data_IF_333032779273
#
_entry.id   IF_333032779273
#
_cell.length_a   1.000
_cell.length_b   1.000
_cell.length_c   1.000
_cell.angle_alpha   90.00
_cell.angle_beta   90.00
_cell.angle_gamma   90.00
#
_symmetry.space_group_name_H-M   'P 1'
#
loop_
_entity.id
_entity.type
_entity.pdbx_description
1 polymer ?
#
# COMPACT_ATOMS: atom_id res chain seq x y z
N UNK A 1 -17.67 1.13 10.34
CA UNK A 1 -16.54 2.17 10.63
C UNK A 1 -15.36 1.20 10.47
N UNK A 2 -14.09 1.96 10.15
CA UNK A 2 -13.01 1.60 9.65
C UNK A 2 -12.54 2.06 11.62
N UNK A 3 -12.16 1.46 12.20
CA UNK A 3 -11.49 1.64 13.82
C UNK A 3 -9.77 1.28 13.03
N UNK A 4 -9.11 2.32 13.75
CA UNK A 4 -7.75 2.65 13.62
C UNK A 4 -7.53 1.56 13.76
N UNK A 5 -6.45 0.81 12.43
CA UNK A 5 -5.83 -0.28 11.98
C UNK A 5 -4.57 0.10 13.00
N UNK A 6 -3.83 1.11 13.57
CA UNK A 6 -2.75 1.46 13.69
C UNK A 6 -2.61 1.35 15.15
N UNK A 7 -2.84 0.55 15.75
CA UNK A 7 -2.68 0.78 17.11
C UNK A 7 -1.47 0.25 17.85
N UNK A 8 -1.06 0.54 19.21
CA UNK A 8 0.03 0.54 19.16
C UNK A 8 -0.28 -0.27 20.61
N UNK A 9 0.27 -1.33 21.14
CA UNK A 9 0.05 -2.78 22.33
C UNK A 9 -0.15 -1.75 23.68
N UNK A 10 0.81 -0.93 24.04
CA UNK A 10 0.75 -0.06 25.40
C UNK A 10 -0.64 0.54 24.96
N UNK A 11 -1.16 0.93 23.81
CA UNK A 11 -2.48 2.21 24.28
C UNK A 11 -3.64 0.91 24.81
N UNK A 12 -3.21 -0.19 23.68
CA UNK A 12 -4.28 -1.30 24.49
C UNK A 12 -4.62 -1.99 25.15
N UNK A 13 -2.98 -2.04 25.93
CA UNK A 13 -2.90 -2.79 27.49
C UNK A 13 -3.41 -1.62 28.53
N UNK A 14 -3.56 -0.56 28.45
CA UNK A 14 -4.21 0.64 28.86
C UNK A 14 -5.77 0.31 29.02
N UNK A 15 -6.43 0.49 27.60
CA UNK A 15 -7.96 0.89 27.64
C UNK A 15 -8.28 -0.77 27.98
N UNK A 16 -7.79 -1.87 28.07
CA UNK A 16 -8.09 -3.34 28.56
C UNK A 16 -7.51 -3.60 30.29
N UNK A 17 -6.87 -2.79 30.67
CA UNK A 17 -6.44 -2.72 31.87
C UNK A 17 -5.75 -4.09 31.78
N UNK A 18 -5.09 -4.71 31.32
CA UNK A 18 -3.93 -5.77 31.10
C UNK A 18 -2.76 -5.63 30.99
N UNK A 19 -1.64 -6.33 31.03
CA UNK A 19 -0.05 -6.33 31.04
C UNK A 19 0.05 -6.35 29.37
N UNK A 20 0.86 -5.42 28.85
CA UNK A 20 1.63 -5.12 27.64
C UNK A 20 1.98 -6.93 26.77
N UNK A 21 2.53 -7.35 27.96
CA UNK A 21 3.06 -8.94 27.66
C UNK A 21 1.57 -9.94 27.15
N UNK A 22 0.38 -9.69 27.97
CA UNK A 22 -0.54 -10.50 27.56
C UNK A 22 -1.38 -9.77 26.77
N UNK A 23 -1.20 -8.96 26.31
CA UNK A 23 -1.72 -8.29 24.86
C UNK A 23 -1.04 -9.07 23.94
N UNK A 24 0.72 -9.15 23.67
CA UNK A 24 1.47 -9.70 23.27
C UNK A 24 1.06 -11.05 22.78
N UNK A 25 0.70 -11.64 23.88
CA UNK A 25 0.71 -13.08 23.45
C UNK A 25 -0.31 -13.65 22.76
N UNK A 26 -1.82 -12.79 23.27
CA UNK A 26 -3.27 -12.81 22.63
C UNK A 26 -2.55 -12.66 20.88
N UNK A 27 -1.89 -11.08 20.82
CA UNK A 27 -1.61 -11.25 19.36
C UNK A 27 -1.38 -11.76 18.63
N UNK A 28 -0.25 -12.59 19.34
CA UNK A 28 0.30 -13.24 18.32
C UNK A 28 0.05 -14.92 18.30
N UNK A 29 -0.04 -14.97 19.86
CA UNK A 29 -0.03 -16.63 19.80
C UNK A 29 -1.72 -17.23 18.98
N UNK A 30 -2.43 -16.57 20.13
CA UNK A 30 -3.54 -16.75 19.71
C UNK A 30 -4.18 -16.43 18.83
N UNK A 31 -3.83 -14.89 18.18
CA UNK A 31 -4.74 -14.34 17.24
C UNK A 31 -3.76 -14.29 15.61
N UNK A 32 -2.74 -14.69 15.69
CA UNK A 32 -1.50 -15.38 14.63
C UNK A 32 -1.31 -13.90 14.00
N UNK A 33 -1.65 -12.47 14.31
CA UNK A 33 -1.39 -11.18 14.56
C UNK A 33 0.17 -11.43 13.86
N UNK A 34 0.70 -10.72 12.61
CA UNK A 34 2.06 -9.75 12.63
C UNK A 34 2.00 -8.52 12.20
N UNK A 35 3.15 -7.99 13.68
CA UNK A 35 3.29 -6.37 12.90
C UNK A 35 4.34 -6.56 11.92
N UNK A 36 3.34 -5.47 11.05
CA UNK A 36 3.79 -5.68 9.41
C UNK A 36 4.29 -4.03 9.33
N UNK A 37 5.15 -3.60 8.89
CA UNK A 37 5.66 -2.51 8.24
C UNK A 37 4.36 -2.02 7.23
N UNK A 38 4.31 -0.48 7.18
CA UNK A 38 3.60 -0.16 6.08
C UNK A 38 3.94 0.45 5.15
N UNK A 39 4.15 0.01 4.10
CA UNK A 39 4.52 -0.03 2.57
C UNK A 39 4.67 1.81 2.82
N UNK A 40 5.85 2.66 1.79
CA UNK A 40 5.69 3.85 1.37
C UNK A 40 5.16 3.69 0.09
N UNK A 41 4.18 4.87 -0.06
CA UNK A 41 3.58 5.57 -1.46
C UNK A 41 4.00 6.68 -1.53
N UNK A 42 4.45 6.92 -2.41
CA UNK A 42 4.99 8.45 -3.33
C UNK A 42 3.79 9.21 -3.12
N UNK A 43 2.74 9.43 -3.61
CA UNK A 43 1.94 10.13 -3.21
C UNK A 43 0.29 9.93 -2.33
N UNK A 44 -0.18 10.70 -1.88
CA UNK A 44 -1.71 10.30 -1.61
C UNK A 44 -2.47 10.68 -3.08
N UNK A 45 -3.54 9.86 -3.59
CA UNK A 45 -3.75 10.39 -4.79
C UNK A 45 -5.36 10.78 -3.91
N UNK A 46 -5.83 12.02 -4.34
CA UNK A 46 -7.45 12.18 -4.31
C UNK A 46 -8.19 11.08 -5.70
N UNK A 47 -9.51 10.96 -5.17
CA UNK A 47 -10.64 10.29 -5.90
C UNK A 47 -10.75 10.60 -7.32
N UNK A 48 -10.71 11.75 -7.96
CA UNK A 48 -10.23 12.08 -9.22
C UNK A 48 -8.83 11.54 -9.34
N UNK A 49 -8.06 11.67 -8.97
CA UNK A 49 -6.47 10.91 -9.32
C UNK A 49 -6.47 9.04 -9.24
N UNK A 50 -7.65 8.41 -8.87
CA UNK A 50 -7.83 6.99 -8.86
C UNK A 50 -9.06 7.27 -10.27
N UNK A 51 -9.51 7.55 -10.62
CA UNK A 51 -10.84 7.30 -11.52
C UNK A 51 -9.61 7.91 -13.07
N UNK A 52 -8.84 8.77 -12.87
CA UNK A 52 -8.01 9.27 -13.87
C UNK A 52 -7.39 7.98 -14.64
N UNK A 53 -6.65 7.50 -12.98
CA UNK A 53 -5.29 6.61 -13.26
C UNK A 53 -5.74 5.15 -13.40
N UNK A 54 -7.30 4.86 -12.78
CA UNK A 54 -7.95 3.30 -13.47
C UNK A 54 -8.83 3.25 -14.82
N UNK A 55 -9.62 4.43 -14.71
CA UNK A 55 -10.76 4.48 -16.16
C UNK A 55 -9.93 5.00 -17.69
N UNK A 56 -9.41 6.26 -17.28
CA UNK A 56 -8.59 6.76 -18.31
C UNK A 56 -7.30 5.88 -19.01
N UNK A 57 -6.49 6.02 -18.12
CA UNK A 57 -5.14 5.27 -18.10
C UNK A 57 -5.06 3.70 -18.15
N UNK A 58 -5.58 2.77 -16.79
CA UNK A 58 -5.01 1.59 -16.82
C UNK A 58 -5.78 0.89 -17.76
N UNK A 59 -7.55 1.11 -18.59
CA UNK A 59 -8.28 0.33 -18.75
C UNK A 59 -7.83 0.60 -20.05
N UNK A 60 -7.40 1.45 -20.51
CA UNK A 60 -7.71 2.22 -21.94
C UNK A 60 -5.77 1.41 -22.50
N UNK A 61 -5.19 1.29 -21.70
CA UNK A 61 -4.11 0.67 -21.87
C UNK A 61 -4.29 -0.98 -22.32
N UNK A 62 -4.92 -1.61 -21.35
CA UNK A 62 -4.88 -2.97 -21.51
C UNK A 62 -5.71 -3.04 -22.01
N UNK A 63 -6.94 -2.97 -22.95
CA UNK A 63 -8.01 -2.62 -24.10
C UNK A 63 -7.04 -2.99 -25.59
N UNK A 64 -5.41 -1.45 -25.65
CA UNK A 64 -4.65 -1.92 -26.24
C UNK A 64 -3.66 -2.88 -26.26
N UNK A 65 -3.34 -3.64 -25.40
CA UNK A 65 -2.55 -4.17 -25.57
C UNK A 65 -3.46 -5.46 -25.75
N UNK A 66 -4.30 -5.67 -25.54
CA UNK A 66 -5.17 -7.16 -25.78
C UNK A 66 -5.63 -7.18 -27.54
N UNK A 67 -5.28 -5.91 -28.11
CA UNK A 67 -6.27 -5.70 -29.37
C UNK A 67 -4.66 -5.37 -29.99
N UNK A 68 -4.22 -4.81 -29.65
CA UNK A 68 -2.45 -5.51 -30.85
C UNK A 68 -1.10 -6.00 -29.98
N UNK A 69 -1.22 -7.19 -30.34
CA UNK A 69 -0.05 -8.07 -29.85
C UNK A 69 1.35 -7.16 -29.82
N UNK A 70 1.75 -6.56 -30.65
CA UNK A 70 2.75 -6.04 -30.78
C UNK A 70 2.83 -4.23 -30.27
N UNK A 71 1.86 -3.93 -29.08
CA UNK A 71 1.84 -2.68 -29.06
C UNK A 71 3.16 -2.49 -27.76
N UNK A 72 3.10 -3.36 -26.94
CA UNK A 72 4.31 -3.30 -25.95
C UNK A 72 5.85 -2.74 -26.40
N UNK A 73 6.17 -3.26 -27.60
CA UNK A 73 7.49 -3.52 -28.47
C UNK A 73 7.60 -1.89 -29.29
N UNK A 74 6.71 -1.54 -29.35
CA UNK A 74 6.36 -0.41 -29.94
C UNK A 74 6.77 0.82 -28.63
N UNK A 75 6.77 0.82 -27.39
CA UNK A 75 6.75 2.07 -26.20
C UNK A 75 8.09 2.25 -26.25
N UNK A 76 8.76 3.40 -26.16
CA UNK A 76 10.11 3.85 -25.84
C UNK A 76 9.79 4.58 -24.30
N UNK A 77 10.18 4.57 -23.66
CA UNK A 77 9.91 5.30 -22.32
C UNK A 77 11.16 5.97 -21.83
N UNK A 78 11.48 6.95 -21.56
CA UNK A 78 12.89 7.56 -20.70
C UNK A 78 12.17 8.44 -19.30
N UNK A 79 13.42 8.16 -18.45
CA UNK A 79 13.17 8.92 -17.36
C UNK A 79 14.63 9.21 -16.83
N UNK A 80 14.34 10.38 -16.15
CA UNK A 80 15.86 11.02 -15.46
C UNK A 80 15.88 10.25 -13.93
N UNK A 81 17.33 10.08 -13.03
CA UNK A 81 17.19 9.87 -12.19
C UNK A 81 18.59 10.61 -11.70
N UNK A 82 18.23 11.24 -10.10
CA UNK A 82 19.57 11.72 -9.96
C UNK A 82 20.38 11.30 -9.26
N UNK A 83 21.90 11.36 -9.94
CA UNK A 83 23.33 10.70 -9.36
C UNK A 83 23.69 11.52 -7.96
N UNK A 84 23.60 11.26 -7.16
CA UNK A 84 24.46 11.63 -5.89
C UNK A 84 25.98 11.72 -6.39
N UNK A 85 26.41 13.03 -5.63
CA UNK A 85 27.92 13.07 -5.88
C UNK A 85 28.73 13.09 -4.59
N UNK A 86 29.68 12.61 -4.26
CA UNK A 86 30.39 12.29 -3.27
C UNK A 86 31.60 13.07 -2.69
#
# INVERSE_FOLDING_TARGET
MRSDRRVRLRMLAMKVVVSVETVCTIFHDRLRYLKVCLQWVLKQLTDQHKELRMGLAALQHLFRYHEDPNFLERIVTGYESWCPHY
#
